data_IF_341059427557
#
_entry.id   IF_341059427557
#
_cell.length_a   1.000
_cell.length_b   1.000
_cell.length_c   1.000
_cell.angle_alpha   90.00
_cell.angle_beta   90.00
_cell.angle_gamma   90.00
#
_symmetry.space_group_name_H-M   'P 1'
#
loop_
_entity.id
_entity.type
_entity.pdbx_description
1 polymer ?
#
# COMPACT_ATOMS: atom_id res chain seq x y z
N UNK A 1 19.45 2.57 -25.36
CA UNK A 1 19.62 4.44 -25.11
C UNK A 1 19.79 4.34 -23.46
N UNK A 2 20.65 3.80 -22.43
CA UNK A 2 20.61 3.98 -21.31
C UNK A 2 21.07 5.31 -20.68
N UNK A 3 20.04 6.20 -20.66
CA UNK A 3 20.43 7.24 -19.57
C UNK A 3 21.05 7.38 -18.00
N UNK A 4 21.66 7.39 -17.62
CA UNK A 4 21.88 7.49 -16.28
C UNK A 4 20.83 7.82 -15.16
N UNK A 5 19.54 7.20 -15.15
CA UNK A 5 18.47 7.35 -13.64
C UNK A 5 18.46 5.76 -13.25
N UNK A 6 18.58 5.31 -12.08
CA UNK A 6 18.58 4.62 -11.34
C UNK A 6 16.94 3.96 -11.63
N UNK A 7 16.51 2.91 -12.45
CA UNK A 7 15.61 2.47 -12.05
C UNK A 7 14.90 1.83 -11.14
N UNK A 8 14.18 2.63 -10.16
CA UNK A 8 13.74 1.81 -9.12
C UNK A 8 12.29 0.72 -9.32
N UNK A 9 12.97 -0.75 -9.06
CA UNK A 9 11.65 -1.65 -9.21
C UNK A 9 10.68 -1.34 -7.72
N UNK A 10 10.86 -1.22 -6.77
CA UNK A 10 10.11 -0.85 -5.79
C UNK A 10 9.91 0.06 -5.39
N UNK A 11 8.80 0.87 -5.16
CA UNK A 11 8.82 2.33 -4.85
C UNK A 11 7.88 3.13 -3.54
N UNK A 12 7.50 3.09 -2.76
CA UNK A 12 6.80 3.73 -1.59
C UNK A 12 5.50 4.88 -2.42
N UNK A 13 4.41 4.85 -2.61
CA UNK A 13 3.56 6.01 -3.25
C UNK A 13 3.00 6.58 -1.63
N UNK A 14 3.33 7.40 -1.36
CA UNK A 14 3.13 7.85 -0.12
C UNK A 14 2.83 9.59 -0.57
N UNK A 15 1.68 10.34 0.58
CA UNK A 15 0.23 9.99 0.57
C UNK A 15 -0.43 9.39 -0.11
N UNK A 16 -0.90 8.40 -0.03
CA UNK A 16 -1.39 7.47 -1.27
C UNK A 16 -2.93 8.32 -1.51
N UNK A 17 -4.11 8.46 -0.39
CA UNK A 17 -5.09 8.94 -0.46
C UNK A 17 -5.33 10.22 -1.22
N UNK A 18 -4.33 11.16 -0.29
CA UNK A 18 -4.05 12.64 -1.09
C UNK A 18 -3.28 12.84 -2.13
N UNK A 19 -2.03 12.12 -2.03
CA UNK A 19 -1.89 12.38 -4.02
C UNK A 19 -2.60 11.85 -4.82
N UNK A 20 -3.89 11.43 -4.47
CA UNK A 20 -4.94 10.93 -6.08
C UNK A 20 -5.54 9.76 -5.98
N UNK A 21 -5.03 8.64 -4.81
CA UNK A 21 -5.57 7.58 -4.96
C UNK A 21 -5.05 5.98 -5.70
N UNK A 22 -5.73 5.09 -5.69
CA UNK A 22 -5.69 3.96 -6.74
C UNK A 22 -5.98 4.59 -7.87
N UNK A 23 -6.69 5.34 -8.71
CA UNK A 23 -7.09 5.93 -9.72
C UNK A 23 -5.43 6.56 -9.79
N UNK A 24 -4.84 7.15 -9.69
CA UNK A 24 -4.10 8.16 -10.05
C UNK A 24 -2.28 6.96 -10.24
N UNK A 25 -2.81 5.88 -9.37
CA UNK A 25 -1.93 5.23 -9.45
C UNK A 25 -1.95 3.96 -10.25
N UNK A 26 -3.06 3.91 -10.74
CA UNK A 26 -2.97 2.96 -12.04
C UNK A 26 -2.35 3.46 -13.22
N UNK A 27 -2.56 4.88 -13.62
CA UNK A 27 -2.25 5.73 -14.38
C UNK A 27 -0.65 5.74 -14.71
N UNK A 28 0.09 5.39 -13.15
CA UNK A 28 1.81 5.07 -13.57
C UNK A 28 1.96 4.02 -14.15
N UNK A 29 1.07 3.00 -14.37
CA UNK A 29 1.62 1.83 -15.26
C UNK A 29 2.20 2.07 -16.30
N UNK A 30 1.43 2.84 -16.96
CA UNK A 30 2.03 3.44 -18.37
C UNK A 30 3.25 4.19 -18.42
N UNK A 31 3.67 4.82 -17.19
CA UNK A 31 4.73 5.89 -17.21
C UNK A 31 6.03 5.02 -16.97
N UNK A 32 5.68 4.14 -15.73
CA UNK A 32 6.69 3.19 -15.11
C UNK A 32 6.79 2.00 -15.27
N UNK A 33 6.12 1.61 -16.67
CA UNK A 33 6.11 0.01 -17.26
C UNK A 33 7.22 -1.30 -15.92
N UNK A 34 8.38 -0.69 -15.70
CA UNK A 34 9.00 -1.32 -14.86
C UNK A 34 9.12 -1.47 -12.99
N UNK A 35 8.46 -0.25 -12.71
CA UNK A 35 8.07 0.09 -11.16
C UNK A 35 7.13 -0.66 -10.69
N UNK A 36 6.74 -0.98 -9.47
CA UNK A 36 5.74 -1.39 -8.66
C UNK A 36 5.79 -0.74 -7.20
N UNK A 37 4.95 -0.88 -6.59
CA UNK A 37 4.34 0.24 -5.89
C UNK A 37 3.52 -0.39 -4.30
N UNK A 38 4.09 -0.11 -3.16
CA UNK A 38 3.33 -0.06 -2.05
C UNK A 38 3.11 1.45 -1.82
N UNK A 39 1.72 1.54 -1.88
CA UNK A 39 1.17 2.17 -1.49
C UNK A 39 0.70 2.90 0.18
N UNK A 40 0.82 3.50 0.71
CA UNK A 40 0.42 3.99 2.26
C UNK A 40 -0.03 5.20 2.04
N UNK A 41 -0.72 5.53 3.68
CA UNK A 41 -1.66 6.79 3.72
C UNK A 41 -2.68 7.28 3.64
N UNK A 42 -3.76 7.01 3.95
CA UNK A 42 -5.01 7.33 3.89
C UNK A 42 -5.90 5.62 3.70
N UNK A 43 -4.84 4.61 3.34
CA UNK A 43 -5.74 3.19 2.95
C UNK A 43 -6.20 2.92 4.24
N UNK A 44 -7.22 1.82 4.04
CA UNK A 44 -8.30 1.43 5.36
C UNK A 44 -8.73 0.02 4.39
N UNK A 45 -9.16 -0.88 5.00
CA UNK A 45 -10.04 -2.53 5.10
C UNK A 45 -10.74 -1.65 3.58
N UNK A 46 -11.46 -0.89 3.76
CA UNK A 46 -12.32 -0.70 2.71
C UNK A 46 -12.09 -0.42 1.44
N UNK A 47 -11.08 -0.01 1.33
CA UNK A 47 -10.21 0.57 0.17
C UNK A 47 -9.12 -0.57 -0.61
N UNK A 48 -8.32 -0.93 0.72
CA UNK A 48 -7.42 -1.84 0.44
C UNK A 48 -7.17 -2.69 -1.20
N UNK A 49 -8.34 -3.72 -1.49
CA UNK A 49 -8.59 -4.13 -2.47
C UNK A 49 -8.37 -2.73 -3.94
N UNK A 50 -8.83 -2.03 -3.45
CA UNK A 50 -9.00 -1.01 -5.08
C UNK A 50 -7.83 -0.87 -5.32
N UNK A 51 -6.51 -0.90 -4.50
CA UNK A 51 -4.90 -0.99 -4.86
C UNK A 51 -4.56 -1.88 -4.72
N UNK A 52 -5.13 -3.30 -4.21
CA UNK A 52 -4.00 -4.28 -4.63
C UNK A 52 -4.27 -4.96 -5.60
N UNK A 53 -6.16 -4.62 -6.61
CA UNK A 53 -6.22 -4.79 -7.98
C UNK A 53 -5.49 -4.30 -8.73
N UNK A 54 -4.95 -3.55 -8.43
CA UNK A 54 -3.57 -2.98 -9.73
C UNK A 54 -2.02 -4.01 -9.57
N UNK A 55 -2.05 -4.28 -11.49
CA UNK A 55 -0.97 -4.94 -11.42
C UNK A 55 0.57 -4.33 -10.90
N UNK A 56 0.77 -3.02 -10.78
CA UNK A 56 1.38 -2.15 -10.03
C UNK A 56 1.50 -2.26 -8.92
N UNK A 57 0.84 -2.84 -8.13
CA UNK A 57 0.79 -2.58 -6.63
C UNK A 57 1.59 -3.69 -6.00
N UNK A 58 2.05 -3.92 -5.38
CA UNK A 58 2.78 -5.75 -4.64
C UNK A 58 2.05 -5.70 -3.35
N UNK A 59 2.40 -4.52 -2.39
CA UNK A 59 1.28 -4.45 -0.94
C UNK A 59 0.94 -3.89 -0.66
N UNK A 60 -0.12 -2.99 0.41
CA UNK A 60 -0.43 -1.87 0.88
C UNK A 60 0.16 -1.37 2.45
N UNK A 61 0.19 -0.57 2.34
CA UNK A 61 0.78 -0.35 4.41
C UNK A 61 -0.34 0.42 4.95
N UNK A 62 -0.53 -0.26 5.97
CA UNK A 62 -1.51 0.91 7.19
C UNK A 62 -1.54 0.84 8.18
N UNK A 63 -1.68 1.55 9.15
CA UNK A 63 -1.66 1.69 10.55
C UNK A 63 -2.64 1.05 11.12
N UNK A 64 -3.74 0.84 10.47
CA UNK A 64 -5.04 -0.05 10.69
C UNK A 64 -4.81 -1.25 11.53
N UNK A 65 -3.71 -2.00 10.87
CA UNK A 65 -3.14 -3.32 11.26
C UNK A 65 -2.76 -3.29 12.78
N UNK A 66 -1.83 -2.05 12.80
CA UNK A 66 -1.11 -2.28 14.60
C UNK A 66 -1.66 -0.65 14.99
N UNK A 67 -2.77 -0.67 15.42
CA UNK A 67 -3.22 0.32 16.05
C UNK A 67 -2.98 1.08 17.38
N UNK A 68 -2.18 2.48 17.33
CA UNK A 68 -1.13 2.79 18.58
C UNK A 68 -1.90 2.15 19.82
N UNK A 69 -3.16 2.68 20.13
CA UNK A 69 -3.68 2.00 21.14
C UNK A 69 -3.82 0.57 21.94
N UNK A 70 -4.08 -0.58 20.79
CA UNK A 70 -3.48 -1.71 20.75
C UNK A 70 -2.15 -2.19 21.05
N UNK A 71 -0.87 -1.65 20.88
CA UNK A 71 0.60 -1.32 20.29
C UNK A 71 0.81 -1.28 22.10
N UNK A 72 0.42 0.15 22.52
CA UNK A 72 0.33 -0.01 23.76
C UNK A 72 -0.21 -0.46 24.84
N UNK A 73 -1.44 -0.72 24.70
CA UNK A 73 -1.48 -2.11 26.07
C UNK A 73 -1.05 -2.97 25.33
N UNK A 74 -0.85 -3.45 24.34
CA UNK A 74 0.01 -4.99 24.45
C UNK A 74 -0.83 -6.15 23.76
N UNK A 75 -2.03 -5.57 23.28
CA UNK A 75 -3.00 -6.76 23.06
C UNK A 75 -2.35 -6.90 21.81
N UNK A 76 -2.24 -7.83 21.47
CA UNK A 76 -1.43 -9.06 20.73
C UNK A 76 -2.73 -9.67 19.90
N UNK A 77 -3.41 -10.12 21.09
CA UNK A 77 -4.92 -11.07 20.10
C UNK A 77 -5.71 -9.93 19.60
N UNK A 78 -5.84 -8.98 19.84
CA UNK A 78 -6.50 -8.02 18.77
C UNK A 78 -6.25 -7.66 17.30
N UNK A 79 -4.61 -7.68 17.46
CA UNK A 79 -3.71 -6.70 16.35
C UNK A 79 -3.82 -8.26 15.53
N UNK A 80 -3.78 -9.53 15.83
CA UNK A 80 -3.74 -11.13 15.16
C UNK A 80 -5.09 -11.06 14.98
N UNK A 81 -5.96 -10.72 15.21
CA UNK A 81 -7.52 -10.55 14.47
C UNK A 81 -7.54 -9.56 13.52
N UNK A 82 -6.72 -8.64 13.42
CA UNK A 82 -7.03 -7.31 12.68
C UNK A 82 -6.44 -8.16 11.21
N UNK A 83 -4.83 -8.55 11.30
CA UNK A 83 -4.13 -9.13 10.82
C UNK A 83 -4.67 -10.51 9.98
N UNK A 84 -5.29 -11.20 10.72
CA UNK A 84 -5.88 -11.99 9.80
C UNK A 84 -7.14 -11.77 9.21
N UNK A 85 -8.21 -10.66 9.45
CA UNK A 85 -9.09 -9.85 8.78
C UNK A 85 -8.41 -9.22 7.40
N UNK A 86 -6.90 -8.84 7.04
CA UNK A 86 -6.58 -7.80 6.07
C UNK A 86 -5.97 -8.72 5.18
N UNK A 87 -5.77 -10.47 5.65
CA UNK A 87 -5.41 -11.12 4.19
C UNK A 87 -6.62 -11.95 3.57
N UNK A 88 -6.28 -11.64 1.95
CA UNK A 88 -7.58 -12.61 1.21
C UNK A 88 -8.12 -14.02 2.02
N UNK A 89 -8.82 -14.26 1.61
CA UNK A 89 -9.95 -15.23 2.26
C UNK A 89 -9.53 -16.01 0.88
#
# INVERSE_FOLDING_TARGET
METSEQSFEYLKFVPAEAAGGARLLRGHAAVFPYSRFCPTGGIKPANMEDYLALDNVVCVGGSWLAPRDLVATGDWGAIGKLATAATRQ
#
